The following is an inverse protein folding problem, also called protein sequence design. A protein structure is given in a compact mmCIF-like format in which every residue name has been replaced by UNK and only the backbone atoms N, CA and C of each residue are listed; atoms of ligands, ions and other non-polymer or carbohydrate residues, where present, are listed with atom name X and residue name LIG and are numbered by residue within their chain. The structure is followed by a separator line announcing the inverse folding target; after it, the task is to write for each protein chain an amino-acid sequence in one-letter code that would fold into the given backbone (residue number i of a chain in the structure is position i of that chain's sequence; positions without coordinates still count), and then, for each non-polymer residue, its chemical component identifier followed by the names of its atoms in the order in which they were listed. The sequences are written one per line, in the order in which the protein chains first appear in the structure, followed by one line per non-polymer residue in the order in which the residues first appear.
data_IF_799470294034
#
_entry.id   IF_799470294034
#
_cell.length_a   1.000
_cell.length_b   1.000
_cell.length_c   1.000
_cell.angle_alpha   90.00
_cell.angle_beta   90.00
_cell.angle_gamma   90.00
#
_symmetry.space_group_name_H-M   'P 1'
#
loop_
_entity.id
_entity.type
_entity.pdbx_description
1 polymer ?
#
# COMPACT_ATOMS: atom_id res chain seq x y z
N UNK A 1 -23.33 -1.50 -7.12
CA UNK A 1 -21.86 -0.42 -7.40
C UNK A 1 -20.35 -1.09 -6.65
N UNK A 2 -19.46 -0.12 -7.42
CA UNK A 2 -18.40 -0.13 -6.92
C UNK A 2 -18.19 0.33 -5.55
N UNK A 3 -17.08 -0.25 -4.71
CA UNK A 3 -16.94 0.48 -3.59
C UNK A 3 -15.25 -0.26 -3.03
N UNK A 4 -14.73 0.65 -2.67
CA UNK A 4 -13.15 0.40 -1.78
C UNK A 4 -12.88 -0.81 -1.75
N UNK A 5 -13.80 -1.83 -0.79
CA UNK A 5 -13.93 -2.93 -0.49
C UNK A 5 -13.75 -4.20 -1.72
N UNK A 6 -14.70 -4.23 -2.12
CA UNK A 6 -14.76 -4.61 -3.59
C UNK A 6 -13.59 -4.54 -4.73
N UNK A 7 -12.93 -3.44 -4.64
CA UNK A 7 -11.45 -3.30 -5.64
C UNK A 7 -10.63 -4.08 -4.59
N UNK A 8 -10.49 -3.72 -3.60
CA UNK A 8 -9.31 -4.20 -2.73
C UNK A 8 -9.76 -6.03 -2.47
N UNK A 9 -10.78 -6.54 -2.26
CA UNK A 9 -11.15 -7.59 -2.64
C UNK A 9 -10.49 -8.60 -3.85
N UNK A 10 -10.07 -7.57 -5.43
CA UNK A 10 -9.79 -7.99 -6.37
C UNK A 10 -8.47 -8.23 -6.75
N UNK A 11 -7.83 -7.66 -5.28
CA UNK A 11 -6.44 -7.64 -5.55
C UNK A 11 -5.63 -8.55 -4.22
N UNK A 12 -5.90 -9.52 -3.86
CA UNK A 12 -5.72 -9.97 -2.32
C UNK A 12 -4.93 -9.19 -1.44
N UNK A 13 -4.83 -9.04 -0.22
CA UNK A 13 -4.67 -8.61 0.77
C UNK A 13 -3.18 -8.65 1.61
N UNK A 14 -2.14 -8.13 1.21
CA UNK A 14 -0.68 -8.12 1.79
C UNK A 14 -0.78 -6.66 2.81
N UNK A 15 0.35 -6.86 3.81
CA UNK A 15 0.88 -5.55 4.73
C UNK A 15 0.87 -4.31 4.17
N UNK A 16 1.49 -4.74 3.22
CA UNK A 16 1.67 -3.16 2.04
C UNK A 16 0.55 -2.45 1.50
N UNK A 17 -0.27 -2.93 1.86
CA UNK A 17 -2.05 -2.87 0.77
C UNK A 17 -3.09 -2.22 2.16
N UNK A 18 -3.58 -1.07 1.16
CA UNK A 18 -4.56 -0.79 2.44
C UNK A 18 -5.60 0.46 1.78
N UNK A 19 -6.69 0.37 2.48
CA UNK A 19 -8.28 0.88 2.53
C UNK A 19 -8.05 2.41 3.02
N UNK A 20 -7.55 3.57 2.65
CA UNK A 20 -7.02 4.47 3.14
C UNK A 20 -8.40 5.54 3.56
N UNK A 21 -8.56 6.01 2.50
CA UNK A 21 -9.86 6.19 2.85
C UNK A 21 -11.68 5.69 1.85
N UNK A 22 -12.15 4.98 2.58
CA UNK A 22 -13.33 4.14 2.13
C UNK A 22 -14.35 4.94 1.48
N UNK A 23 -14.82 4.86 0.09
CA UNK A 23 -15.54 5.00 -0.48
C UNK A 23 -16.64 4.46 -1.68
N UNK A 24 -17.99 4.76 -1.63
CA UNK A 24 -18.77 3.86 -2.32
C UNK A 24 -19.16 4.94 -3.76
N UNK A 25 -20.08 3.87 -4.75
CA UNK A 25 -20.48 4.36 -5.91
C UNK A 25 -19.43 4.73 -6.85
N UNK A 26 -18.17 4.57 -6.88
CA UNK A 26 -17.15 4.44 -7.94
C UNK A 26 -17.29 4.06 -8.98
N UNK A 27 -17.15 5.28 -10.33
CA UNK A 27 -17.00 4.56 -11.71
C UNK A 27 -15.98 5.33 -12.74
N UNK A 28 -15.24 6.03 -11.95
CA UNK A 28 -13.94 6.92 -12.42
C UNK A 28 -13.21 6.59 -11.09
N UNK A 29 -12.04 6.31 -11.57
CA UNK A 29 -10.41 6.55 -10.57
C UNK A 29 -9.16 7.11 -11.86
N UNK A 30 -8.60 7.60 -10.77
CA UNK A 30 -7.16 8.17 -11.12
C UNK A 30 -6.25 6.65 -10.25
N UNK A 31 -5.60 5.50 -11.57
CA UNK A 31 -4.58 5.22 -11.11
C UNK A 31 -3.06 5.59 -11.07
N UNK A 32 -2.30 5.35 -10.40
CA UNK A 32 -1.03 5.63 -10.28
C UNK A 32 0.03 5.31 -9.32
N UNK A 33 1.33 5.25 -9.82
CA UNK A 33 2.29 4.55 -8.86
C UNK A 33 2.44 4.95 -7.87
N UNK A 34 2.92 6.25 -7.71
CA UNK A 34 3.51 7.06 -6.62
C UNK A 34 1.74 8.20 -6.48
N UNK A 35 1.30 8.38 -5.07
CA UNK A 35 0.50 9.17 -5.02
C UNK A 35 0.68 9.66 -4.38
N UNK A 36 0.88 11.28 -3.88
CA UNK A 36 0.76 12.36 -2.87
C UNK A 36 -0.02 13.68 -2.92
N UNK A 37 0.03 14.51 -2.27
CA UNK A 37 -1.57 15.89 -2.38
C UNK A 37 -1.35 16.05 -3.60
N UNK A 38 -0.32 16.38 -4.55
CA UNK A 38 -0.70 16.87 -5.92
C UNK A 38 -1.56 15.43 -7.03
N UNK A 39 -1.23 14.19 -6.88
CA UNK A 39 -2.07 13.44 -7.25
C UNK A 39 -3.38 13.23 -7.01
N UNK A 40 -4.13 13.76 -5.68
CA UNK A 40 -5.26 14.09 -4.88
C UNK A 40 -6.03 15.18 -5.81
N UNK A 41 -5.46 16.39 -5.46
CA UNK A 41 -5.72 17.44 -6.45
C UNK A 41 -5.90 17.49 -7.63
N UNK A 42 -5.31 16.62 -8.57
CA UNK A 42 -5.65 16.27 -9.83
C UNK A 42 -6.79 15.44 -9.82
N UNK A 43 -6.82 14.33 -9.28
CA UNK A 43 -7.98 13.35 -9.46
C UNK A 43 -9.07 13.75 -9.05
N UNK A 44 -8.91 15.37 -8.03
CA UNK A 44 -10.41 15.94 -7.93
C UNK A 44 -10.98 16.60 -9.16
N UNK A 45 -9.93 17.20 -9.93
CA UNK A 45 -9.81 18.17 -11.00
C UNK A 45 -10.69 17.41 -12.07
N UNK A 46 -10.07 16.25 -12.29
CA UNK A 46 -10.53 15.21 -13.36
C UNK A 46 -11.60 15.16 -12.87
N UNK A 47 -12.51 14.94 -12.14
CA UNK A 47 -13.32 14.16 -11.22
C UNK A 47 -13.66 13.14 -11.49
N UNK A 48 -12.35 12.53 -10.56
CA UNK A 48 -12.59 11.04 -10.17
C UNK A 48 -12.69 10.59 -9.63
N UNK A 49 -13.57 9.92 -8.94
CA UNK A 49 -14.58 9.67 -8.02
C UNK A 49 -13.69 8.84 -6.66
N UNK A 50 -12.84 8.13 -6.88
CA UNK A 50 -11.44 7.21 -5.99
C UNK A 50 -9.83 7.87 -6.95
N UNK A 51 -8.76 7.11 -6.16
CA UNK A 51 -7.18 7.24 -6.47
C UNK A 51 -7.01 5.82 -6.02
N UNK A 52 -6.33 5.21 -7.04
CA UNK A 52 -5.61 3.55 -6.65
C UNK A 52 -4.25 4.10 -6.54
N UNK A 53 -3.26 3.70 -5.71
CA UNK A 53 -2.06 3.74 -5.70
C UNK A 53 -1.27 2.60 -5.70
N UNK A 54 0.06 2.19 -6.44
CA UNK A 54 0.27 1.12 -6.60
C UNK A 54 1.46 1.12 -4.93
N UNK A 55 2.06 1.96 -4.86
CA UNK A 55 2.99 2.11 -3.42
C UNK A 55 2.30 2.78 -2.32
N UNK A 56 2.56 2.29 -1.12
CA UNK A 56 1.66 2.38 0.01
C UNK A 56 1.74 3.81 0.16
N UNK A 57 0.40 4.58 0.07
CA UNK A 57 0.37 5.95 -0.02
C UNK A 57 0.43 6.64 1.16
N UNK A 58 0.93 5.93 2.64
CA UNK A 58 1.04 6.10 3.45
C UNK A 58 0.14 5.44 5.07
N UNK A 59 -0.07 5.53 6.11
CA UNK A 59 -1.34 4.54 6.63
C UNK A 59 -0.25 3.47 7.18
N UNK A 60 -0.80 2.65 7.88
CA UNK A 60 -0.32 0.99 7.81
C UNK A 60 0.71 0.41 7.19
N UNK A 61 -0.08 0.61 5.35
CA UNK A 61 0.31 0.19 4.69
C UNK A 61 2.27 0.58 4.31
N UNK A 62 2.24 1.65 4.53
CA UNK A 62 3.51 2.49 5.30
C UNK A 62 4.49 1.84 6.04
N UNK A 63 3.82 1.80 7.17
CA UNK A 63 4.83 1.42 8.33
C UNK A 63 4.62 -0.08 8.86
N UNK A 64 4.10 -1.05 8.30
CA UNK A 64 3.78 -1.99 8.04
C UNK A 64 4.54 -2.84 6.93
N UNK A 65 4.50 -2.07 6.01
CA UNK A 65 4.63 -2.74 4.70
C UNK A 65 6.04 -3.88 4.48
N UNK A 66 7.30 -3.05 5.23
CA UNK A 66 8.45 -4.13 5.61
C UNK A 66 8.00 -5.12 5.84
N UNK A 67 7.00 -6.22 6.76
CA UNK A 67 6.53 -7.21 6.95
C UNK A 67 5.79 -8.24 5.73
N UNK A 68 5.98 -7.77 4.56
CA UNK A 68 5.76 -8.00 3.30
C UNK A 68 7.23 -8.44 3.01
N UNK A 69 8.27 -8.48 3.15
CA UNK A 69 9.58 -8.98 3.27
C UNK A 69 9.72 -10.25 3.65
N UNK A 70 8.68 -10.57 4.57
CA UNK A 70 8.61 -12.03 5.51
C UNK A 70 8.72 -13.22 4.30
N UNK A 71 8.28 -12.99 3.26
CA UNK A 71 7.43 -13.99 2.32
C UNK A 71 8.97 -14.13 1.47
N UNK A 72 9.79 -13.78 1.28
CA UNK A 72 11.44 -14.32 1.20
C UNK A 72 11.70 -15.30 1.44
N UNK A 73 11.30 -15.53 2.90
CA UNK A 73 11.54 -16.88 3.64
C UNK A 73 11.21 -17.93 2.80
N UNK A 74 9.89 -18.14 1.93
CA UNK A 74 8.84 -18.77 1.55
C UNK A 74 9.78 -19.00 0.31
N UNK A 75 9.58 -17.99 -0.25
CA UNK A 75 10.72 -17.88 -1.74
C UNK A 75 12.14 -18.53 -1.55
N UNK A 76 12.78 -18.54 -0.61
CA UNK A 76 13.98 -19.13 -0.51
C UNK A 76 13.88 -20.68 -0.06
N UNK A 77 12.73 -21.01 0.50
CA UNK A 77 12.43 -22.64 1.11
C UNK A 77 12.15 -22.93 -0.57
N UNK A 78 11.30 -22.77 -1.46
CA UNK A 78 10.77 -23.17 -2.83
C UNK A 78 12.36 -23.52 -3.25
N UNK A 79 13.07 -22.28 -3.04
CA UNK A 79 14.47 -22.40 -3.98
C UNK A 79 15.42 -23.79 -3.70
N UNK A 80 14.73 -24.23 -2.25
CA UNK A 80 15.45 -25.51 -1.56
C UNK A 80 16.71 -24.75 -0.51
N UNK A 81 16.01 -23.15 -0.03
CA UNK A 81 17.54 -23.47 1.17
C UNK A 81 16.48 -23.71 2.21
N UNK A 82 17.24 -24.46 3.01
CA UNK A 82 16.93 -24.75 4.54
C UNK A 82 16.38 -23.42 5.00
N UNK A 83 15.11 -23.65 5.87
CA UNK A 83 14.44 -22.83 6.74
C UNK A 83 15.48 -21.79 7.36
N UNK A 84 16.42 -22.59 7.97
CA UNK A 84 16.88 -21.67 9.24
C UNK A 84 18.19 -20.62 8.34
N UNK A 85 18.26 -21.10 7.54
CA UNK A 85 19.15 -20.26 6.45
C UNK A 85 18.51 -18.93 5.80
N UNK A 86 17.25 -19.24 5.22
CA UNK A 86 16.41 -18.21 5.14
C UNK A 86 15.93 -17.32 5.80
N UNK A 87 15.67 -17.46 7.10
CA UNK A 87 15.69 -16.70 8.40
C UNK A 87 16.52 -16.03 8.71
N UNK A 88 17.91 -16.50 8.58
CA UNK A 88 19.00 -15.70 8.57
C UNK A 88 19.25 -14.90 7.82
N UNK A 89 19.13 -15.17 6.61
CA UNK A 89 19.88 -14.57 4.86
C UNK A 89 18.68 -13.52 5.16
N UNK A 90 17.70 -12.86 5.68
CA UNK A 90 16.87 -12.02 5.67
C UNK A 90 16.89 -10.97 6.53
N UNK A 91 17.32 -11.43 7.59
CA UNK A 91 17.22 -10.62 9.27
C UNK A 91 17.95 -9.48 8.61
N UNK A 92 19.39 -8.93 8.85
CA UNK A 92 19.68 -7.61 8.39
C UNK A 92 18.70 -6.76 7.29
N UNK A 93 18.05 -7.26 6.26
CA UNK A 93 17.46 -6.27 5.49
C UNK A 93 16.16 -5.76 5.63
N UNK A 94 15.72 -6.59 6.76
CA UNK A 94 14.44 -6.73 7.52
C UNK A 94 14.45 -5.78 8.49
N UNK A 95 15.18 -5.98 9.05
CA UNK A 95 15.96 -4.77 10.36
C UNK A 95 16.30 -3.37 9.65
N UNK A 96 16.95 -3.81 8.55
CA UNK A 96 17.24 -2.28 8.16
C UNK A 96 15.78 -1.96 7.18
N UNK A 97 14.92 -2.14 6.64
CA UNK A 97 13.77 -1.73 6.10
C UNK A 97 12.42 -1.35 7.17
N UNK A 98 12.37 -2.48 8.54
CA UNK A 98 12.08 -1.50 9.45
C UNK A 98 12.48 0.13 10.01
N UNK A 99 13.44 -0.02 10.20
CA UNK A 99 14.25 0.79 10.53
C UNK A 99 14.02 2.57 9.50
N UNK A 100 14.40 2.37 8.21
CA UNK A 100 13.82 2.87 7.02
C UNK A 100 12.63 3.76 6.79
N UNK A 101 11.48 3.23 7.05
CA UNK A 101 10.03 3.53 6.94
C UNK A 101 9.75 4.29 8.26
N UNK A 102 10.41 4.14 9.64
CA UNK A 102 9.79 4.88 10.89
C UNK A 102 9.74 6.45 11.06
N UNK A 103 10.86 6.99 10.56
CA UNK A 103 10.59 8.69 10.28
C UNK A 103 9.52 9.12 9.39
N UNK A 104 9.13 8.51 8.40
CA UNK A 104 7.92 8.72 7.42
C UNK A 104 7.02 9.50 8.19
N UNK A 105 6.10 10.64 7.69
CA UNK A 105 4.80 10.62 7.77
C UNK A 105 3.91 10.28 7.15
N UNK A 106 3.82 9.34 7.70
CA UNK A 106 2.54 8.40 7.17
C UNK A 106 1.25 8.79 6.92
N UNK A 107 0.65 10.13 7.90
CA UNK A 107 -0.41 10.55 7.66
C UNK A 107 -0.80 11.71 6.75
N UNK A 108 0.61 12.10 6.24
CA UNK A 108 -0.05 13.08 5.27
C UNK A 108 -0.93 12.82 4.14
N UNK A 109 -0.59 12.13 3.18
CA UNK A 109 -1.68 11.62 2.35
C UNK A 109 -2.72 11.43 2.44
N UNK A 110 -2.69 10.25 3.07
CA UNK A 110 -4.70 9.86 3.96
C UNK A 110 -5.32 11.11 4.45
N UNK A 111 -4.67 12.11 5.35
CA UNK A 111 -5.15 13.11 5.43
C UNK A 111 -5.26 14.35 4.35
N UNK A 112 -4.57 13.91 4.05
CA UNK A 112 -4.86 15.32 2.84
C UNK A 112 -6.17 14.61 1.66
N UNK A 113 -6.16 13.26 1.45
CA UNK A 113 -7.54 12.82 1.05
C UNK A 113 -8.70 12.44 1.61
N UNK A 114 -8.53 12.58 3.12
CA UNK A 114 -9.56 12.70 4.05
C UNK A 114 -10.41 13.94 3.74
N UNK A 115 -9.38 15.10 3.54
CA UNK A 115 -10.11 16.36 3.37
C UNK A 115 -10.58 17.19 2.15
N UNK A 116 -9.77 15.91 0.98
CA UNK A 116 -10.34 16.36 -0.07
C UNK A 116 -11.92 15.06 -0.59
N UNK A 117 -12.10 14.96 0.77
CA UNK A 117 -13.21 13.34 0.64
C UNK A 117 -12.72 12.73 -0.55
N UNK A 118 -11.53 12.63 -0.45
CA UNK A 118 -11.48 11.53 -1.99
C UNK A 118 -10.50 10.17 -1.61
N UNK A 119 -12.01 9.41 -1.51
CA UNK A 119 -11.44 7.77 -1.28
C UNK A 119 -9.99 7.12 -2.21
N UNK A 120 -9.38 6.68 -1.52
CA UNK A 120 -8.02 6.03 -1.81
C UNK A 120 -7.41 4.70 -1.16
N UNK A 121 -6.90 3.95 -1.88
CA UNK A 121 -6.75 2.62 -1.99
C UNK A 121 -5.36 2.80 -2.30
N UNK A 122 -4.52 2.08 -1.78
CA UNK A 122 -2.91 1.60 -1.77
C UNK A 122 -2.87 0.10 -2.12
N UNK A 123 -2.52 -0.51 -3.36
CA UNK A 123 -2.52 -1.77 -3.68
C UNK A 123 -0.91 -1.96 -4.66
N UNK A 124 -0.05 -2.55 -3.40
CA UNK A 124 1.09 -2.56 -4.18
C UNK A 124 1.71 -4.49 -4.33
N UNK A 125 1.30 -5.50 -3.51
CA UNK A 125 2.06 -6.93 -3.50
C UNK A 125 0.56 -7.16 -3.13
N UNK A 126 0.08 -7.78 -4.75
CA UNK A 126 -1.03 -8.72 -4.60
C UNK A 126 -0.71 -10.09 -4.64
#
# INVERSE_FOLDING_TARGET
MLDTQQIMKTALRLADSEIHIKGRRIRKVLVAIDVGVAELLLARDLGCDAVIAHHPAGGRARLEGYKVFLRHIDQLREAGVPENAAEEAIKPKLRALELQHHPDNYDQTPSAAKKLRMPLVSIHSP
#
